data_IF_926038387714
#
_entry.id   IF_926038387714
#
_cell.length_a   1.000
_cell.length_b   1.000
_cell.length_c   1.000
_cell.angle_alpha   90.00
_cell.angle_beta   90.00
_cell.angle_gamma   90.00
#
_symmetry.space_group_name_H-M   'P 1'
#
loop_
_entity.id
_entity.type
_entity.pdbx_description
1 polymer ?
#
# COMPACT_ATOMS: atom_id res chain seq x y z
N UNK A 1 -36.72 -31.04 2.09
CA UNK A 1 -35.58 -31.57 1.45
C UNK A 1 -35.06 -31.28 0.25
N UNK A 2 -33.44 -31.18 0.53
CA UNK A 2 -32.89 -30.66 -0.80
C UNK A 2 -31.29 -31.08 -0.28
N UNK A 3 -31.17 -32.05 0.35
CA UNK A 3 -29.69 -32.78 0.28
C UNK A 3 -29.08 -32.38 -1.11
N UNK A 4 -27.66 -32.62 -0.84
CA UNK A 4 -26.95 -32.65 -2.26
C UNK A 4 -26.26 -31.10 -2.39
N UNK A 5 -25.18 -30.82 -2.28
CA UNK A 5 -23.64 -31.31 -2.59
C UNK A 5 -22.45 -30.39 -1.23
N UNK A 6 -22.28 -31.13 -0.71
CA UNK A 6 -20.38 -32.45 -0.57
C UNK A 6 -19.93 -31.62 -1.41
N UNK A 7 -18.49 -30.94 -0.63
CA UNK A 7 -16.94 -30.93 -1.20
C UNK A 7 -16.33 -29.20 -1.23
N UNK A 8 -15.92 -29.53 -0.22
CA UNK A 8 -14.36 -28.40 -0.35
C UNK A 8 -14.13 -27.35 -1.04
N UNK A 9 -13.86 -26.28 -0.10
CA UNK A 9 -12.51 -25.49 -0.49
C UNK A 9 -12.06 -24.65 0.95
N UNK A 10 -11.66 -25.40 1.83
CA UNK A 10 -11.00 -24.17 3.04
C UNK A 10 -10.00 -24.13 2.25
N UNK A 11 -9.91 -23.24 1.37
CA UNK A 11 -8.71 -22.76 0.67
C UNK A 11 -7.76 -21.82 2.03
N UNK A 12 -6.77 -22.66 2.31
CA UNK A 12 -5.47 -21.66 2.86
C UNK A 12 -5.77 -20.67 2.46
N UNK A 13 -6.03 -19.27 3.53
CA UNK A 13 -6.15 -18.04 3.49
C UNK A 13 -4.65 -18.03 4.75
N UNK A 14 -3.61 -18.41 4.00
CA UNK A 14 -2.49 -18.30 4.96
C UNK A 14 -1.26 -17.41 4.11
N UNK A 15 -1.83 -16.59 3.07
CA UNK A 15 -0.66 -15.56 2.81
C UNK A 15 -1.41 -14.11 2.64
N UNK A 16 -2.33 -13.77 3.84
CA UNK A 16 -3.08 -12.55 3.28
C UNK A 16 -2.20 -11.69 4.70
N UNK A 17 -1.61 -12.13 5.65
CA UNK A 17 -1.15 -11.64 7.08
C UNK A 17 0.59 -11.77 6.93
N UNK A 18 1.22 -11.62 6.12
CA UNK A 18 2.12 -11.44 6.60
C UNK A 18 2.20 -9.44 6.51
N UNK A 19 2.93 -9.10 7.51
CA UNK A 19 2.80 -7.64 7.56
C UNK A 19 4.25 -7.15 7.09
N UNK A 20 4.05 -6.59 5.49
CA UNK A 20 5.41 -5.97 4.76
C UNK A 20 6.27 -5.41 5.97
N UNK A 21 7.25 -5.13 5.83
CA UNK A 21 7.79 -4.43 6.80
C UNK A 21 7.70 -3.26 7.14
N UNK A 22 6.48 -2.81 7.48
CA UNK A 22 6.51 -0.96 8.13
C UNK A 22 7.18 -0.26 8.80
N UNK A 23 8.44 -1.68 9.31
CA UNK A 23 9.30 -0.43 9.69
C UNK A 23 10.30 0.21 8.92
N UNK A 24 10.71 -0.09 7.97
CA UNK A 24 11.46 0.70 6.73
C UNK A 24 10.44 2.33 6.01
N UNK A 25 9.45 1.93 5.96
CA UNK A 25 8.19 2.92 5.18
C UNK A 25 8.56 4.12 6.18
N UNK A 26 8.12 4.49 7.30
CA UNK A 26 8.14 5.43 8.48
C UNK A 26 9.26 6.29 7.96
N UNK A 27 10.42 5.83 7.99
CA UNK A 27 11.69 6.85 7.68
C UNK A 27 12.16 7.61 6.20
N UNK A 28 11.32 7.17 5.39
CA UNK A 28 11.22 7.09 3.89
C UNK A 28 11.28 8.61 3.33
N UNK A 29 12.31 9.53 3.02
CA UNK A 29 12.09 10.88 2.24
C UNK A 29 11.12 10.89 1.91
N UNK A 30 10.65 10.56 0.58
CA UNK A 30 9.91 10.25 -0.84
C UNK A 30 8.38 10.52 0.31
N UNK A 31 8.11 9.83 1.56
CA UNK A 31 6.33 9.75 2.01
C UNK A 31 6.05 10.94 2.78
N UNK A 32 6.86 11.71 2.60
CA UNK A 32 7.06 13.24 3.73
C UNK A 32 7.18 14.29 3.01
N UNK A 33 6.36 15.47 2.85
CA UNK A 33 6.79 16.83 2.35
C UNK A 33 8.09 17.38 2.67
N UNK A 34 8.67 17.82 1.60
CA UNK A 34 9.75 18.17 1.36
C UNK A 34 10.48 19.63 2.83
N UNK A 35 10.95 19.92 3.36
CA UNK A 35 11.37 20.73 4.54
C UNK A 35 12.02 21.89 3.67
N UNK A 36 12.16 21.89 2.35
CA UNK A 36 13.43 22.51 1.48
C UNK A 36 12.44 23.72 1.26
N UNK A 37 12.59 24.82 0.59
CA UNK A 37 12.27 25.84 0.20
C UNK A 37 11.48 25.56 -1.50
N UNK A 38 10.64 25.94 -1.49
CA UNK A 38 9.95 25.39 -2.71
C UNK A 38 9.64 23.95 -3.06
N UNK A 39 9.65 23.24 -1.69
CA UNK A 39 9.31 21.41 -2.04
C UNK A 39 10.74 21.07 -2.73
N UNK A 40 11.62 21.38 -2.72
CA UNK A 40 12.63 20.64 -3.61
C UNK A 40 13.05 19.66 -2.73
N UNK A 41 13.26 18.39 -4.08
CA UNK A 41 13.70 16.96 -3.14
C UNK A 41 14.87 17.07 -2.32
N UNK A 42 14.62 16.36 -1.15
CA UNK A 42 16.39 16.34 -0.17
C UNK A 42 16.72 15.19 -1.19
N UNK A 43 17.80 15.65 -2.02
CA UNK A 43 18.55 14.62 -2.83
C UNK A 43 19.39 14.16 -2.36
N UNK A 44 20.15 14.74 -1.13
CA UNK A 44 20.84 14.36 -0.29
C UNK A 44 21.07 13.04 0.56
N UNK A 45 19.10 13.12 0.77
CA UNK A 45 18.78 11.69 1.64
C UNK A 45 18.24 10.70 1.26
N UNK A 46 17.80 10.87 -0.41
CA UNK A 46 17.12 10.28 -0.98
C UNK A 46 18.48 8.86 -1.62
N UNK A 47 17.68 7.72 -1.48
CA UNK A 47 18.68 6.76 -2.04
C UNK A 47 17.91 6.14 -2.70
N UNK A 48 18.36 4.83 -3.80
CA UNK A 48 17.88 3.60 -4.24
C UNK A 48 16.92 3.17 -3.80
N UNK A 49 17.12 2.67 -2.43
CA UNK A 49 16.41 1.67 -1.28
C UNK A 49 15.08 2.70 -1.74
N UNK A 50 15.00 4.05 -1.16
CA UNK A 50 13.55 4.64 -0.83
C UNK A 50 12.51 4.20 -2.06
N UNK A 51 12.76 4.23 -3.02
CA UNK A 51 12.10 4.36 -4.61
C UNK A 51 10.90 2.79 -4.37
N UNK A 52 11.61 1.25 -4.36
CA UNK A 52 10.37 0.63 -4.56
C UNK A 52 9.63 0.38 -3.20
N UNK A 53 9.70 0.92 -2.19
CA UNK A 53 8.93 1.07 -1.25
C UNK A 53 7.79 2.20 -0.88
N UNK A 54 8.53 3.06 -1.60
CA UNK A 54 7.35 4.99 -1.85
C UNK A 54 6.58 4.73 -2.59
N UNK A 55 6.99 3.73 -3.77
CA UNK A 55 5.92 3.16 -4.87
C UNK A 55 4.79 2.42 -4.40
N UNK A 56 5.72 1.40 -3.81
CA UNK A 56 4.09 0.29 -3.51
C UNK A 56 3.16 1.05 -2.42
N UNK A 57 3.90 2.16 -1.44
CA UNK A 57 2.84 2.72 -0.57
C UNK A 57 1.76 3.54 -0.83
N UNK A 58 2.37 4.34 -2.05
CA UNK A 58 1.99 5.51 -3.11
C UNK A 58 0.80 4.38 -4.22
N UNK A 59 1.02 3.12 -4.57
CA UNK A 59 -0.18 3.35 -5.14
C UNK A 59 -1.09 2.16 -4.42
N UNK A 60 -0.89 2.22 -3.24
CA UNK A 60 -1.87 1.71 -2.14
C UNK A 60 -2.76 2.80 -1.95
N UNK A 61 -1.85 3.89 -1.16
CA UNK A 61 -2.87 5.07 -1.60
C UNK A 61 -3.68 5.74 -2.28
N UNK A 62 -3.11 5.88 -3.85
CA UNK A 62 -4.10 5.86 -4.98
C UNK A 62 -5.13 4.86 -5.06
N UNK A 63 -5.01 3.90 -5.17
CA UNK A 63 -6.15 2.76 -5.22
C UNK A 63 -7.20 3.36 -4.22
N UNK A 64 -7.12 3.33 -2.55
CA UNK A 64 -8.07 3.59 -2.01
C UNK A 64 -9.17 5.20 -2.26
N UNK A 65 -8.30 6.36 -2.69
CA UNK A 65 -8.39 7.40 -3.32
C UNK A 65 -9.54 7.18 -4.26
N UNK A 66 -8.93 6.12 -5.90
CA UNK A 66 -10.14 6.06 -6.22
C UNK A 66 -11.25 5.56 -6.09
N UNK A 67 -11.14 4.58 -5.43
CA UNK A 67 -12.61 3.70 -4.62
C UNK A 67 -13.53 4.62 -3.76
N UNK A 68 -12.65 5.39 -3.25
CA UNK A 68 -13.34 6.44 -2.32
C UNK A 68 -14.19 7.35 -2.69
N UNK A 69 -13.26 8.23 -4.29
CA UNK A 69 -14.11 8.48 -4.97
C UNK A 69 -15.10 8.09 -5.88
N UNK A 70 -14.91 6.81 -6.29
CA UNK A 70 -15.62 5.97 -7.09
C UNK A 70 -17.28 5.65 -6.29
N UNK A 71 -17.45 5.70 -4.69
CA UNK A 71 -18.25 5.37 -4.26
C UNK A 71 -19.00 6.29 -3.80
N UNK A 72 -18.25 8.01 -4.05
CA UNK A 72 -19.18 9.27 -3.89
C UNK A 72 -20.48 9.33 -5.06
N UNK A 73 -20.13 9.05 -5.97
CA UNK A 73 -21.12 8.46 -7.18
C UNK A 73 -22.27 8.35 -6.99
N UNK A 74 -22.29 7.13 -5.94
CA UNK A 74 -23.13 5.70 -5.97
C UNK A 74 -24.61 6.45 -4.86
#
# INVERSE_FOLDING_TARGET
MRIISLLVAATLTACANHPLPIMKTASNPLLQPSPLPYEYPPFDRIKPDHFMPAFEVGMEESLEQVDTTASQLE
#
